data_IF_801242617651
#
_entry.id   IF_801242617651
#
_cell.length_a   1.000
_cell.length_b   1.000
_cell.length_c   1.000
_cell.angle_alpha   90.00
_cell.angle_beta   90.00
_cell.angle_gamma   90.00
#
_symmetry.space_group_name_H-M   'P 1'
#
loop_
_entity.id
_entity.type
_entity.pdbx_description
1 polymer ?
#
# COMPACT_ATOMS: atom_id res chain seq x y z
N UNK A 1 14.92 -3.21 -13.86
CA UNK A 1 14.87 -3.82 -12.42
C UNK A 1 15.95 -3.05 -11.76
N UNK A 2 15.25 -1.72 -11.38
CA UNK A 2 15.69 -0.36 -10.33
C UNK A 2 14.75 0.07 -9.48
N UNK A 3 15.47 -0.70 -8.31
CA UNK A 3 15.59 -0.77 -6.88
C UNK A 3 13.78 -0.45 -6.59
N UNK A 4 12.97 -1.42 -6.58
CA UNK A 4 11.51 -0.76 -6.08
C UNK A 4 11.47 -2.18 -4.31
N UNK A 5 11.20 -1.59 -3.84
CA UNK A 5 11.24 -1.95 -2.39
C UNK A 5 10.44 -3.15 -2.22
N UNK A 6 9.61 -3.74 -3.12
CA UNK A 6 9.29 -5.36 -3.06
C UNK A 6 9.08 -5.79 -4.73
N UNK A 7 8.66 -7.21 -4.86
CA UNK A 7 8.65 -7.95 -5.94
C UNK A 7 7.35 -8.29 -5.81
N UNK A 8 6.49 -8.28 -6.73
CA UNK A 8 4.96 -9.91 -6.72
C UNK A 8 4.98 -10.04 -8.38
N UNK A 9 4.86 -11.73 -7.96
CA UNK A 9 4.60 -12.69 -9.75
C UNK A 9 3.05 -13.17 -9.30
N UNK A 10 2.19 -12.61 -10.32
CA UNK A 10 0.69 -13.11 -10.63
C UNK A 10 0.55 -14.10 -11.22
N UNK A 11 0.50 -15.30 -10.89
CA UNK A 11 0.51 -16.91 -11.87
C UNK A 11 -1.41 -17.22 -11.62
N UNK A 12 -2.03 -16.75 -12.93
CA UNK A 12 -3.12 -17.37 -13.23
C UNK A 12 -3.37 -18.52 -13.70
N UNK A 13 -4.16 -19.99 -13.63
CA UNK A 13 -4.30 -21.03 -13.73
C UNK A 13 -4.33 -21.15 -15.48
N UNK A 14 -4.94 -20.09 -15.92
CA UNK A 14 -5.39 -20.16 -17.76
C UNK A 14 -4.48 -18.70 -18.04
N UNK A 15 -3.35 -18.25 -16.87
CA UNK A 15 -3.06 -16.82 -17.91
C UNK A 15 -1.33 -17.00 -17.68
N UNK A 16 -0.99 -15.97 -18.44
CA UNK A 16 0.68 -15.61 -18.37
C UNK A 16 1.00 -15.34 -17.19
N UNK A 17 1.95 -15.58 -16.60
CA UNK A 17 2.35 -15.10 -15.27
C UNK A 17 2.76 -13.44 -15.48
N UNK A 18 2.31 -12.78 -14.80
CA UNK A 18 2.60 -11.42 -15.01
C UNK A 18 3.46 -11.25 -13.32
N UNK A 19 4.77 -10.30 -13.92
CA UNK A 19 6.00 -9.76 -13.16
C UNK A 19 5.50 -8.29 -13.00
N UNK A 20 5.79 -7.82 -11.42
CA UNK A 20 5.15 -6.35 -10.98
C UNK A 20 6.50 -6.03 -10.05
N UNK A 21 7.00 -4.59 -10.08
CA UNK A 21 7.91 -4.44 -9.28
C UNK A 21 6.52 -3.69 -7.87
N UNK A 22 7.03 -4.04 -7.08
CA UNK A 22 5.73 -3.08 -6.10
C UNK A 22 6.78 -2.07 -4.74
N UNK A 23 5.84 -1.52 -4.03
CA UNK A 23 6.42 -0.67 -2.76
C UNK A 23 5.34 -0.81 -1.86
N UNK A 24 5.39 -1.10 -0.31
CA UNK A 24 4.66 -0.79 0.70
C UNK A 24 4.32 0.24 1.00
N UNK A 25 3.05 1.21 1.25
CA UNK A 25 2.69 2.55 1.55
C UNK A 25 2.93 1.93 3.14
N UNK A 26 3.97 3.29 3.44
CA UNK A 26 3.82 4.09 4.49
C UNK A 26 2.67 4.55 5.40
N UNK A 27 1.36 4.96 4.56
CA UNK A 27 0.11 5.19 5.34
C UNK A 27 -0.79 4.46 5.30
N UNK A 28 -0.72 3.05 4.67
CA UNK A 28 -1.92 2.31 4.63
C UNK A 28 -0.93 0.68 5.03
N UNK A 29 0.21 0.37 4.98
CA UNK A 29 0.81 -0.78 4.57
C UNK A 29 0.03 -1.28 3.46
N UNK A 30 -0.71 -0.94 2.37
CA UNK A 30 -0.80 -1.53 1.51
C UNK A 30 0.65 -2.05 0.29
N UNK A 31 0.45 -2.84 -0.28
CA UNK A 31 1.05 -3.04 -1.08
C UNK A 31 0.72 -2.03 -2.75
N UNK A 32 1.64 -1.45 -3.27
CA UNK A 32 0.68 -1.10 -4.22
C UNK A 32 2.01 -1.60 -5.94
N UNK A 33 1.28 -2.17 -7.23
CA UNK A 33 2.06 -2.39 -8.12
C UNK A 33 2.52 -1.45 -8.73
N UNK A 34 4.07 -1.19 -9.05
CA UNK A 34 4.60 -0.17 -9.87
C UNK A 34 4.59 -0.98 -11.50
N UNK A 35 3.76 -0.17 -12.26
CA UNK A 35 4.11 -0.58 -13.45
C UNK A 35 5.65 -0.39 -14.56
N UNK A 36 5.99 -1.51 -14.89
CA UNK A 36 7.14 -1.16 -15.69
C UNK A 36 7.87 0.13 -16.09
N UNK A 37 9.09 0.25 -16.00
CA UNK A 37 9.96 1.71 -16.27
C UNK A 37 9.12 2.53 -15.38
N UNK A 38 7.91 2.76 -14.50
CA UNK A 38 8.03 4.01 -13.99
C UNK A 38 8.04 4.12 -12.58
N UNK A 39 8.51 5.12 -11.90
CA UNK A 39 9.31 5.47 -10.81
C UNK A 39 8.39 4.93 -9.63
N UNK A 40 8.64 4.68 -8.56
CA UNK A 40 7.62 4.52 -6.98
C UNK A 40 7.12 5.76 -6.77
N UNK A 41 7.83 6.94 -7.13
CA UNK A 41 7.80 8.00 -6.63
C UNK A 41 6.44 8.59 -7.46
N UNK A 42 6.00 8.26 -8.73
CA UNK A 42 5.33 9.05 -9.49
C UNK A 42 3.99 8.37 -9.47
N UNK A 43 4.06 7.56 -8.63
CA UNK A 43 2.64 6.59 -8.43
C UNK A 43 1.62 7.32 -7.73
N UNK A 44 2.28 7.33 -6.24
CA UNK A 44 1.53 8.15 -5.21
C UNK A 44 2.50 9.21 -4.68
N UNK A 45 3.74 9.02 -4.59
CA UNK A 45 4.88 10.25 -4.05
C UNK A 45 5.72 10.04 -3.07
N UNK A 46 6.06 10.56 -2.59
CA UNK A 46 7.04 10.97 -0.67
C UNK A 46 5.43 11.77 0.22
N UNK A 47 5.51 11.14 1.22
CA UNK A 47 5.11 11.55 2.15
C UNK A 47 6.11 12.72 2.61
N UNK A 48 5.72 14.16 3.05
CA UNK A 48 7.42 14.84 3.54
C UNK A 48 7.16 14.71 4.94
N UNK A 49 6.31 13.97 5.60
CA UNK A 49 5.59 13.66 7.32
C UNK A 49 6.72 12.75 7.67
N UNK A 50 6.07 11.59 6.60
CA UNK A 50 6.96 10.26 7.21
C UNK A 50 8.09 10.15 6.33
N UNK A 51 8.27 10.73 5.64
CA UNK A 51 9.33 10.57 4.62
C UNK A 51 9.06 9.54 3.73
N UNK A 52 8.23 8.37 3.79
CA UNK A 52 7.76 7.48 3.05
C UNK A 52 7.12 7.65 2.14
N UNK A 53 6.87 6.61 1.26
CA UNK A 53 6.44 6.05 -0.41
C UNK A 53 5.22 5.92 -0.20
N UNK A 54 3.88 6.97 -0.76
CA UNK A 54 2.64 6.55 -0.25
C UNK A 54 2.32 6.07 -1.61
N UNK A 55 0.92 5.27 -1.57
CA UNK A 55 -0.03 4.98 -2.28
C UNK A 55 -0.74 6.07 -3.33
N UNK A 56 -1.43 5.82 -3.93
CA UNK A 56 -2.67 6.63 -4.95
C UNK A 56 -4.00 7.29 -4.36
N UNK A 57 -4.39 6.01 -3.43
CA UNK A 57 -5.09 6.33 -2.56
C UNK A 57 -5.02 7.33 -1.03
N UNK A 58 -3.48 7.12 -0.50
CA UNK A 58 -3.10 7.79 0.44
C UNK A 58 -2.85 9.76 0.04
N UNK A 59 -2.72 9.79 -1.21
CA UNK A 59 -2.04 10.94 -1.94
C UNK A 59 -3.48 11.87 -1.31
N UNK A 60 -3.00 13.12 -0.61
CA UNK A 60 -3.79 14.30 0.16
C UNK A 60 -4.53 13.62 1.38
N UNK A 61 -4.45 12.56 1.93
CA UNK A 61 -4.83 12.18 3.33
C UNK A 61 -3.86 12.44 4.48
N UNK A 62 -4.40 13.46 5.60
CA UNK A 62 -3.21 13.35 6.86
C UNK A 62 -2.78 12.10 7.04
N UNK A 63 -1.18 12.09 6.99
CA UNK A 63 -0.27 10.95 7.61
C UNK A 63 -0.60 11.03 9.38
N UNK A 64 -1.21 9.85 9.60
CA UNK A 64 -1.26 10.21 11.23
C UNK A 64 -0.33 8.76 11.91
N UNK A 65 -0.13 8.70 13.07
CA UNK A 65 0.71 7.80 13.94
C UNK A 65 0.38 6.87 13.49
N UNK A 66 1.57 5.87 13.32
CA UNK A 66 1.25 4.56 13.13
C UNK A 66 -0.22 3.72 14.55
N UNK A 67 0.95 3.88 15.89
CA UNK A 67 0.18 3.63 16.63
C UNK A 67 -1.96 4.09 16.51
N UNK A 68 -1.96 5.38 16.65
CA UNK A 68 -3.50 5.66 15.98
C UNK A 68 -3.67 4.89 14.98
N UNK A 69 -3.19 4.80 13.85
CA UNK A 69 -4.09 3.77 12.95
C UNK A 69 -3.97 2.25 13.17
N UNK A 70 -3.65 2.29 13.98
CA UNK A 70 -3.72 0.38 14.21
C UNK A 70 -5.02 1.02 15.56
N UNK A 71 -5.14 1.61 16.41
CA UNK A 71 -6.13 1.89 16.93
C UNK A 71 -7.80 1.96 16.12
N UNK A 72 -7.93 2.61 15.39
CA UNK A 72 -8.50 3.06 13.99
C UNK A 72 -8.91 1.51 13.18
N UNK A 73 -7.88 0.83 13.17
CA UNK A 73 -8.21 -0.62 12.39
C UNK A 73 -8.60 -1.98 13.74
N UNK A 74 -8.27 -1.75 14.89
CA UNK A 74 -8.69 -2.77 16.19
C UNK A 74 -10.29 -2.34 16.38
N UNK A 75 -10.37 -0.87 16.14
CA UNK A 75 -12.17 -0.11 16.64
C UNK A 75 -12.94 -0.91 15.62
N UNK A 76 -12.43 -0.52 14.30
CA UNK A 76 -13.49 -0.97 13.04
C UNK A 76 -13.48 -2.70 13.47
N UNK A 77 -12.63 -3.42 13.69
CA UNK A 77 -12.80 -4.96 13.77
C UNK A 77 -13.62 -5.29 14.76
N UNK A 78 -13.55 -4.54 16.09
CA UNK A 78 -14.50 -4.41 17.09
C UNK A 78 -16.01 -5.02 16.27
N UNK A 79 -16.43 -3.38 15.46
CA UNK A 79 -17.73 -2.86 15.30
C UNK A 79 -18.00 -3.84 14.39
N UNK A 80 -17.43 -4.73 13.27
CA UNK A 80 -17.89 -5.47 12.36
C UNK A 80 -17.92 -6.47 13.02
N UNK A 81 -16.99 -7.08 14.25
CA UNK A 81 -17.89 -8.50 15.11
C UNK A 81 -18.99 -7.95 15.87
N UNK A 82 -19.28 -7.21 16.21
CA UNK A 82 -20.62 -6.80 17.36
C UNK A 82 -21.84 -6.68 16.24
N UNK A 83 -21.94 -5.99 15.24
CA UNK A 83 -23.05 -6.21 13.96
C UNK A 83 -23.02 -7.01 13.21
N UNK A 84 -22.23 -8.16 12.97
CA UNK A 84 -22.66 -8.78 11.97
C UNK A 84 -22.00 -10.32 12.28
N UNK A 85 -21.80 -10.31 13.62
CA UNK A 85 -22.06 -11.77 14.97
C UNK A 85 -23.49 -11.76 15.41
#
# INVERSE_FOLDING_TARGET
MRLPGGYAQIVDPDGAAREFDTFTCAHCNRITHVPARVRAEDIGGLCKQCMGLVCPACVGKPCVPFLKRLEQMEAKARFRTEICG
#
